data_IF_213967551201
#
_entry.id   IF_213967551201
#
_cell.length_a   1.000
_cell.length_b   1.000
_cell.length_c   1.000
_cell.angle_alpha   90.00
_cell.angle_beta   90.00
_cell.angle_gamma   90.00
#
_symmetry.space_group_name_H-M   'P 1'
#
loop_
_entity.id
_entity.type
_entity.pdbx_description
1 polymer ?
#
# COMPACT_ATOMS: atom_id res chain seq x y z
N UNK A 1 17.57 -0.83 21.64
CA UNK A 1 17.00 -0.82 20.00
C UNK A 1 16.31 1.08 20.20
N UNK A 2 16.64 0.90 19.44
CA UNK A 2 16.39 2.59 18.69
C UNK A 2 15.40 2.29 17.43
N UNK A 3 13.64 2.37 17.76
CA UNK A 3 12.82 2.85 16.78
C UNK A 3 12.66 4.76 16.09
N UNK A 4 13.50 4.37 14.79
CA UNK A 4 13.46 5.49 13.78
C UNK A 4 11.68 5.60 13.49
N UNK A 5 11.52 6.73 14.13
CA UNK A 5 10.00 7.07 14.05
C UNK A 5 10.26 8.16 12.67
N UNK A 6 10.43 7.89 11.08
CA UNK A 6 10.16 8.78 10.25
C UNK A 6 9.11 10.28 10.73
N UNK A 7 10.01 11.25 11.00
CA UNK A 7 9.72 12.73 11.11
C UNK A 7 10.25 12.97 9.61
N UNK A 8 9.57 12.93 8.40
CA UNK A 8 9.55 13.59 7.26
C UNK A 8 8.64 14.40 6.96
N UNK A 9 9.05 15.89 6.79
CA UNK A 9 8.42 16.55 6.10
C UNK A 9 6.58 17.45 6.93
N UNK A 10 6.86 18.16 7.37
CA UNK A 10 5.38 18.81 7.49
C UNK A 10 5.12 19.56 6.45
N UNK A 11 4.36 19.18 5.81
CA UNK A 11 3.75 19.91 4.60
C UNK A 11 3.86 19.07 3.20
N UNK A 12 4.14 17.84 3.21
CA UNK A 12 4.26 17.04 1.69
C UNK A 12 3.32 15.65 1.94
N UNK A 13 2.34 15.38 1.81
CA UNK A 13 1.41 13.87 1.88
C UNK A 13 2.70 12.85 1.86
N UNK A 14 3.35 12.33 2.55
CA UNK A 14 4.33 11.14 2.04
C UNK A 14 3.78 10.21 0.85
N UNK A 15 4.09 10.55 -0.26
CA UNK A 15 3.72 9.51 -1.67
C UNK A 15 4.95 8.24 -1.48
N UNK A 16 3.64 7.21 -1.76
CA UNK A 16 4.32 5.99 -2.17
C UNK A 16 3.69 5.06 -3.28
N UNK A 17 4.36 4.18 -3.77
CA UNK A 17 4.24 3.85 -4.93
C UNK A 17 3.48 2.39 -4.42
N UNK A 18 2.44 1.60 -4.74
CA UNK A 18 1.97 0.38 -4.87
C UNK A 18 3.22 -0.82 -4.95
N UNK A 19 3.81 -0.07 -6.42
CA UNK A 19 5.14 -1.37 -5.87
C UNK A 19 5.97 -2.01 -4.79
N UNK A 20 6.40 -0.44 -4.16
CA UNK A 20 7.00 -0.25 -3.18
C UNK A 20 5.88 -0.94 -1.30
N UNK A 21 4.65 -0.86 -1.46
CA UNK A 21 3.90 -1.83 -0.83
C UNK A 21 3.95 -3.25 -1.04
N UNK A 22 3.90 -3.67 -2.08
CA UNK A 22 3.91 -5.03 -2.40
C UNK A 22 5.34 -5.54 -1.90
N UNK A 23 6.25 -4.86 -1.82
CA UNK A 23 7.57 -5.65 -1.77
C UNK A 23 8.10 -5.40 -0.23
N UNK A 24 7.02 -4.30 0.65
CA UNK A 24 7.01 -3.97 1.77
C UNK A 24 6.00 -5.38 2.52
N UNK A 25 5.47 -5.85 1.74
CA UNK A 25 4.76 -7.32 2.07
C UNK A 25 4.81 -8.56 1.91
N UNK A 26 6.28 -8.55 1.26
CA UNK A 26 6.85 -9.49 0.75
C UNK A 26 5.70 -9.95 -0.36
N UNK A 27 5.25 -9.57 -1.30
CA UNK A 27 4.65 -9.44 -2.89
C UNK A 27 5.45 -9.20 -3.42
N UNK A 28 5.40 -9.63 -5.40
CA UNK A 28 5.99 -9.12 -6.07
C UNK A 28 5.20 -8.12 -6.61
N UNK A 29 6.46 -6.86 -6.44
CA UNK A 29 5.82 -5.63 -7.34
C UNK A 29 4.90 -5.46 -8.22
N UNK A 30 5.08 -5.95 -9.26
CA UNK A 30 4.06 -6.52 -10.47
C UNK A 30 2.59 -6.35 -9.92
N UNK A 31 2.52 -7.04 -8.39
CA UNK A 31 1.21 -7.61 -8.32
C UNK A 31 -0.05 -6.48 -8.44
N UNK A 32 -1.57 -7.14 -8.41
CA UNK A 32 -2.36 -5.93 -8.13
C UNK A 32 -2.77 -5.65 -6.87
N UNK A 33 -3.31 -4.06 -7.04
CA UNK A 33 -4.24 -4.03 -5.43
C UNK A 33 -5.15 -3.25 -5.80
N UNK A 34 -5.37 -4.00 -4.76
CA UNK A 34 -7.07 -3.42 -4.25
C UNK A 34 -7.16 -2.13 -3.23
N UNK A 35 -7.72 -0.72 -3.54
CA UNK A 35 -8.30 -0.05 -2.73
C UNK A 35 -9.62 0.07 -2.69
N UNK A 36 -9.88 0.10 -1.66
CA UNK A 36 -11.42 0.21 -1.80
C UNK A 36 -12.25 -0.50 -1.81
N UNK A 37 -11.84 -1.38 -3.10
CA UNK A 37 -12.86 -2.51 -4.10
C UNK A 37 -12.40 -2.64 -5.42
N UNK A 38 -12.02 -1.08 -5.64
CA UNK A 38 -11.05 -1.10 -6.77
C UNK A 38 -9.46 -1.64 -7.20
N UNK A 39 -9.89 -2.19 -8.53
CA UNK A 39 -8.40 -3.10 -8.96
C UNK A 39 -7.10 -2.42 -9.41
N UNK A 40 -6.01 -2.27 -8.94
CA UNK A 40 -5.13 -1.43 -9.82
C UNK A 40 -4.04 -2.43 -10.19
N UNK A 41 -3.95 -2.70 -11.40
CA UNK A 41 -3.62 -3.67 -11.82
C UNK A 41 -1.85 -2.89 -12.70
N UNK A 42 -1.61 -1.41 -12.41
CA UNK A 42 -0.82 -0.98 -12.89
C UNK A 42 0.15 -0.36 -11.58
N UNK A 43 0.99 -1.09 -10.56
CA UNK A 43 1.26 -0.52 -9.26
C UNK A 43 2.38 0.47 -9.06
N UNK A 44 2.79 0.95 -10.36
CA UNK A 44 3.60 1.97 -10.59
C UNK A 44 2.76 3.36 -10.14
N UNK A 45 1.76 3.73 -10.37
CA UNK A 45 0.71 4.41 -9.32
C UNK A 45 1.07 4.79 -8.05
N UNK A 46 1.17 6.12 -8.00
CA UNK A 46 1.26 6.62 -6.48
C UNK A 46 0.46 7.06 -5.87
N UNK A 47 0.36 6.85 -4.61
CA UNK A 47 -1.26 7.10 -3.53
C UNK A 47 -0.28 7.84 -2.57
N UNK A 48 -1.29 8.65 -2.03
CA UNK A 48 -0.44 9.56 -0.47
C UNK A 48 -1.18 8.54 0.52
N UNK A 49 -0.12 8.06 1.32
CA UNK A 49 -0.06 7.41 2.41
C UNK A 49 -1.01 7.98 3.85
N UNK A 50 -1.28 9.01 3.69
CA UNK A 50 -2.14 9.65 4.34
C UNK A 50 -3.47 9.19 4.15
N UNK A 51 -3.82 8.64 2.82
CA UNK A 51 -5.06 7.84 2.72
C UNK A 51 -5.09 6.84 2.90
N UNK A 52 -3.75 5.73 3.27
CA UNK A 52 -4.11 4.62 3.83
C UNK A 52 -4.34 4.24 5.46
N UNK A 53 -5.23 3.80 5.62
CA UNK A 53 -6.46 3.45 6.90
C UNK A 53 -5.63 2.10 7.32
N UNK A 54 -5.95 1.62 6.40
CA UNK A 54 -5.25 0.06 6.75
C UNK A 54 -5.13 -0.71 5.35
N UNK A 55 -4.12 -1.88 5.64
CA UNK A 55 -3.30 -2.66 4.92
C UNK A 55 -3.53 -4.32 5.57
N UNK A 56 -4.16 -5.24 4.33
CA UNK A 56 -4.26 -6.50 4.26
C UNK A 56 -3.70 -7.27 2.94
N UNK A 57 -2.90 -8.30 3.85
CA UNK A 57 -2.70 -9.19 2.67
C UNK A 57 -4.05 -9.96 2.35
N UNK A 58 -4.15 -10.23 1.54
CA UNK A 58 -5.32 -11.07 0.62
C UNK A 58 -4.68 -12.45 -0.57
N UNK A 59 -5.58 -13.42 -0.37
CA UNK A 59 -5.03 -14.64 -0.83
C UNK A 59 -6.43 -14.68 -1.83
N UNK A 60 -6.30 -15.45 -3.20
CA UNK A 60 -7.39 -15.50 -3.82
C UNK A 60 -6.79 -16.57 -4.94
N UNK A 61 -7.20 -17.96 -5.22
CA UNK A 61 -6.61 -18.87 -5.93
C UNK A 61 -4.94 -19.09 -6.14
N UNK A 62 -4.86 -19.00 -4.98
CA UNK A 62 -3.10 -18.82 -4.51
C UNK A 62 -2.63 -17.71 -5.10
N UNK A 63 -3.07 -16.44 -5.58
CA UNK A 63 -2.34 -15.14 -5.84
C UNK A 63 -2.30 -14.58 -4.55
N UNK A 64 -1.57 -14.06 -3.97
CA UNK A 64 -1.70 -13.43 -2.78
C UNK A 64 -1.67 -12.06 -3.72
N UNK A 65 -2.24 -10.76 -2.84
CA UNK A 65 -2.50 -9.35 -3.49
C UNK A 65 -2.87 -8.27 -2.18
N UNK A 66 -2.58 -7.39 -2.67
CA UNK A 66 -2.58 -6.00 -1.30
C UNK A 66 -4.06 -5.40 -1.12
N UNK A 67 -4.62 -5.10 -0.49
CA UNK A 67 -5.45 -4.91 0.00
C UNK A 67 -5.75 -3.54 0.89
N UNK A 68 -5.98 -2.35 0.47
CA UNK A 68 -5.87 -1.21 1.02
C UNK A 68 -7.37 -0.75 1.53
N UNK A 69 -7.10 0.01 2.30
CA UNK A 69 -8.41 0.92 3.11
C UNK A 69 -8.27 2.68 3.28
N UNK A 70 -8.91 2.69 2.86
CA UNK A 70 -9.01 4.45 3.13
C UNK A 70 -10.01 5.10 4.03
N UNK A 71 -11.29 4.25 4.36
CA UNK A 71 -12.32 4.58 4.86
C UNK A 71 -12.31 3.49 6.29
N UNK A 72 -12.67 3.79 7.42
CA UNK A 72 -12.90 3.13 8.63
C UNK A 72 -14.00 2.62 8.49
N UNK A 73 -14.40 1.31 7.53
CA UNK A 73 -15.81 0.69 7.87
C UNK A 73 -15.25 -0.28 8.83
#
# INVERSE_FOLDING_TARGET
MTEIKFKKNVGTPDIMSLEALNEQSNIPKDTKVMIDGYVFDNPTTNIYSVLVKKIEVKEDNGEKYLSIFTSDN
#
